data_IF_095786797618
#
_entry.id   IF_095786797618
#
_cell.length_a   1.000
_cell.length_b   1.000
_cell.length_c   1.000
_cell.angle_alpha   90.00
_cell.angle_beta   90.00
_cell.angle_gamma   90.00
#
_symmetry.space_group_name_H-M   'P 1'
#
loop_
_entity.id
_entity.type
_entity.pdbx_description
1 polymer ?
#
# COMPACT_ATOMS: atom_id res chain seq x y z
N UNK A 1 30.16 -2.80 9.96
CA UNK A 1 30.14 -3.90 11.33
C UNK A 1 28.43 -4.79 10.27
N UNK A 2 28.28 -6.08 9.72
CA UNK A 2 27.52 -6.45 9.27
C UNK A 2 26.46 -6.28 10.71
N UNK A 3 24.87 -6.35 10.51
CA UNK A 3 24.24 -6.83 11.79
C UNK A 3 24.08 -8.44 11.92
N UNK A 4 24.23 -8.61 13.41
CA UNK A 4 24.03 -9.68 14.02
C UNK A 4 22.70 -10.24 13.48
N UNK A 5 22.94 -11.47 13.08
CA UNK A 5 22.14 -12.48 13.07
C UNK A 5 21.48 -13.26 14.69
N UNK A 6 20.02 -12.74 14.77
CA UNK A 6 19.07 -12.58 15.73
C UNK A 6 19.07 -13.87 15.57
N UNK A 7 19.45 -15.00 16.32
CA UNK A 7 19.22 -16.15 16.87
C UNK A 7 18.06 -16.74 17.59
N UNK A 8 16.95 -17.23 16.48
CA UNK A 8 15.62 -17.07 16.49
C UNK A 8 15.51 -18.45 17.06
N UNK A 9 16.25 -19.32 17.21
CA UNK A 9 16.27 -20.68 17.75
C UNK A 9 16.03 -20.62 19.56
N UNK A 10 16.58 -19.54 19.84
CA UNK A 10 16.21 -20.00 21.43
C UNK A 10 15.34 -18.88 22.46
N UNK A 11 14.62 -17.99 21.42
CA UNK A 11 13.55 -17.22 22.53
C UNK A 11 12.96 -17.95 23.55
N UNK A 12 13.14 -18.62 24.83
CA UNK A 12 12.20 -19.02 25.39
C UNK A 12 10.73 -18.31 25.12
N UNK A 13 9.65 -18.77 23.96
CA UNK A 13 8.41 -18.21 24.07
C UNK A 13 6.96 -18.25 25.21
N UNK A 14 7.37 -18.29 26.37
CA UNK A 14 6.95 -18.45 27.58
C UNK A 14 7.63 -17.15 28.63
N UNK A 15 8.46 -16.34 27.94
CA UNK A 15 9.10 -15.20 28.71
C UNK A 15 7.81 -14.50 28.66
N UNK A 16 7.92 -13.52 29.87
CA UNK A 16 6.33 -12.58 30.04
C UNK A 16 7.30 -11.45 28.90
N UNK A 17 6.24 -9.95 28.21
CA UNK A 17 6.28 -9.53 27.30
C UNK A 17 7.06 -8.41 28.23
N UNK A 18 6.52 -8.51 29.58
CA UNK A 18 7.63 -7.64 30.29
C UNK A 18 9.12 -7.76 30.71
N UNK A 19 9.89 -9.04 30.53
CA UNK A 19 10.95 -9.29 30.24
C UNK A 19 12.02 -8.45 28.72
N UNK A 20 11.30 -8.23 28.10
CA UNK A 20 12.10 -7.84 26.71
C UNK A 20 12.26 -6.49 26.72
N UNK A 21 13.57 -5.99 26.01
CA UNK A 21 14.25 -5.28 25.94
C UNK A 21 13.08 -3.76 25.85
N UNK A 22 12.85 -2.69 25.71
CA UNK A 22 12.68 -1.59 25.73
C UNK A 22 11.97 -1.52 23.97
N UNK A 23 10.85 -2.19 23.62
CA UNK A 23 9.79 -1.96 22.53
C UNK A 23 8.98 -1.11 22.22
N UNK A 24 8.65 -0.75 21.24
CA UNK A 24 7.60 0.48 21.05
C UNK A 24 6.51 -0.68 21.27
N UNK A 25 6.04 -1.63 22.04
CA UNK A 25 4.99 -2.82 21.35
C UNK A 25 2.92 -2.14 21.38
N UNK A 26 3.54 -1.02 22.28
CA UNK A 26 2.53 -0.08 21.99
C UNK A 26 1.72 0.30 20.56
N UNK A 27 2.71 1.17 20.18
CA UNK A 27 2.80 1.20 18.37
C UNK A 27 2.76 0.50 17.51
N UNK A 28 3.48 -0.70 18.08
CA UNK A 28 3.08 -1.61 17.10
C UNK A 28 1.76 -2.31 17.20
N UNK A 29 1.49 -2.91 18.27
CA UNK A 29 -0.14 -3.25 18.45
C UNK A 29 -1.07 -2.24 17.85
N UNK A 30 -0.77 -0.82 18.24
CA UNK A 30 -1.78 -0.07 17.51
C UNK A 30 -1.70 -0.19 16.12
N UNK A 31 -0.68 0.12 15.37
CA UNK A 31 -0.55 -0.33 13.93
C UNK A 31 -1.11 -1.51 13.49
N UNK A 32 -0.89 -2.51 13.90
CA UNK A 32 -1.47 -3.75 13.77
C UNK A 32 -3.20 -3.64 13.56
N UNK A 33 -3.61 -3.07 14.19
CA UNK A 33 -5.23 -2.76 14.75
C UNK A 33 -5.50 -1.87 13.69
N UNK A 34 -4.81 -0.50 13.84
CA UNK A 34 -5.17 0.02 12.85
C UNK A 34 -5.50 -0.23 11.31
N UNK A 35 -4.06 -1.34 10.82
CA UNK A 35 -3.76 -1.56 9.13
C UNK A 35 -5.17 -2.63 8.97
N UNK A 36 -5.54 -3.36 10.36
CA UNK A 36 -6.35 -4.61 10.19
C UNK A 36 -7.87 -3.37 9.49
N UNK A 37 -8.41 -2.74 10.51
CA UNK A 37 -9.66 -2.04 10.31
C UNK A 37 -9.45 -0.94 8.83
N UNK A 38 -8.30 -0.50 8.63
CA UNK A 38 -8.40 0.30 7.41
C UNK A 38 -8.09 -0.75 6.13
N UNK A 39 -7.99 -1.97 6.49
CA UNK A 39 -7.76 -2.90 4.84
C UNK A 39 -9.37 -3.60 5.50
N UNK A 40 -10.02 -3.55 5.97
CA UNK A 40 -11.47 -4.65 6.31
C UNK A 40 -12.31 -4.46 5.44
N UNK A 41 -12.89 -3.17 4.99
CA UNK A 41 -13.92 -2.33 5.02
C UNK A 41 -13.79 -3.03 3.43
N UNK A 42 -12.67 -2.36 2.93
CA UNK A 42 -12.50 -2.68 1.30
C UNK A 42 -11.98 -3.98 1.47
N UNK A 43 -11.57 -4.91 1.62
CA UNK A 43 -11.50 -6.38 1.77
C UNK A 43 -13.06 -7.35 1.45
N UNK A 44 -13.88 -6.68 2.29
CA UNK A 44 -15.64 -7.06 2.20
C UNK A 44 -15.98 -6.46 0.84
N UNK A 45 -15.60 -5.56 0.41
CA UNK A 45 -16.12 -5.09 -0.74
C UNK A 45 -15.79 -6.10 -2.07
N UNK A 46 -14.26 -6.02 -1.90
CA UNK A 46 -13.34 -6.39 -2.88
C UNK A 46 -13.71 -8.30 -2.93
N UNK A 47 -13.81 -8.86 -1.99
CA UNK A 47 -14.79 -10.72 -1.90
C UNK A 47 -16.25 -10.83 -2.52
N UNK A 48 -16.52 -9.86 -2.46
CA UNK A 48 -18.38 -10.10 -3.35
C UNK A 48 -18.33 -10.15 -5.16
N UNK A 49 -16.91 -9.18 -5.02
CA UNK A 49 -16.19 -9.34 -6.77
C UNK A 49 -14.95 -10.24 -7.37
N UNK A 50 -14.80 -10.93 -6.13
CA UNK A 50 -13.86 -11.88 -6.94
C UNK A 50 -12.56 -11.45 -6.89
N UNK A 51 -12.42 -10.31 -6.07
CA UNK A 51 -11.12 -10.03 -5.64
C UNK A 51 -10.57 -10.15 -4.53
N UNK A 52 -9.05 -9.35 -4.32
CA UNK A 52 -8.59 -9.40 -2.71
C UNK A 52 -7.44 -8.46 -3.35
N UNK A 53 -6.89 -7.97 -2.00
CA UNK A 53 -5.60 -6.87 -1.37
C UNK A 53 -4.83 -6.43 -2.55
N UNK A 54 -4.41 -7.37 -3.15
CA UNK A 54 -3.46 -7.03 -4.39
C UNK A 54 -4.33 -5.91 -5.92
N UNK A 55 -5.22 -6.70 -6.05
CA UNK A 55 -6.45 -5.96 -6.46
C UNK A 55 -6.73 -4.86 -6.69
N UNK A 56 -6.56 -3.89 -5.15
CA UNK A 56 -6.79 -2.94 -4.45
C UNK A 56 -5.78 -1.83 -4.46
N UNK A 57 -4.20 -2.98 -4.14
CA UNK A 57 -3.29 -1.91 -4.47
C UNK A 57 -3.19 -1.20 -5.90
N UNK A 58 -3.00 -2.47 -6.75
CA UNK A 58 -3.05 -2.02 -8.38
C UNK A 58 -4.24 -1.16 -8.63
N UNK A 59 -5.61 -1.19 -8.51
CA UNK A 59 -6.02 -0.25 -8.61
C UNK A 59 -5.90 1.15 -8.03
N UNK A 60 -5.32 1.32 -6.90
CA UNK A 60 -4.76 2.29 -5.92
C UNK A 60 -3.38 2.88 -6.88
N UNK A 61 -2.35 2.67 -6.96
CA UNK A 61 -1.61 2.93 -8.02
C UNK A 61 -1.45 3.63 -9.41
N UNK A 62 -2.79 2.78 -9.98
CA UNK A 62 -3.13 3.26 -11.12
C UNK A 62 -3.59 4.07 -11.17
N UNK A 63 -4.72 4.68 -10.39
CA UNK A 63 -5.15 5.57 -10.35
C UNK A 63 -4.70 6.73 -9.90
N UNK A 64 -3.32 6.36 -8.87
CA UNK A 64 -2.63 7.70 -8.75
C UNK A 64 -1.85 8.01 -9.30
N UNK A 65 -1.52 7.34 -10.48
CA UNK A 65 -0.37 7.47 -11.38
C UNK A 65 -0.68 6.88 -12.80
N UNK A 66 -1.66 7.65 -13.56
CA UNK A 66 -2.35 7.24 -14.54
C UNK A 66 -0.90 6.86 -15.69
N UNK A 67 -1.41 5.88 -16.48
CA UNK A 67 -0.11 5.70 -17.30
C UNK A 67 1.41 4.84 -16.95
N UNK A 68 0.95 4.08 -15.65
CA UNK A 68 2.08 3.84 -14.73
C UNK A 68 2.61 2.84 -15.57
N UNK A 69 3.94 2.24 -16.05
CA UNK A 69 4.33 1.27 -16.64
C UNK A 69 4.40 0.14 -15.52
N UNK A 70 4.15 -1.04 -15.83
CA UNK A 70 4.01 -2.62 -15.46
C UNK A 70 5.33 -2.74 -14.39
N UNK A 71 6.44 -2.48 -15.18
CA UNK A 71 7.48 -2.31 -14.88
C UNK A 71 7.91 -1.98 -13.16
N UNK A 72 7.26 -0.47 -12.76
CA UNK A 72 7.14 0.60 -12.00
C UNK A 72 6.27 -0.45 -10.88
N UNK A 73 5.08 -0.75 -11.50
CA UNK A 73 3.77 -0.98 -10.56
C UNK A 73 4.34 -2.38 -10.18
N UNK A 74 5.55 -3.30 -10.54
CA UNK A 74 6.01 -4.35 -9.89
C UNK A 74 6.64 -4.09 -8.65
N UNK A 75 7.40 -2.80 -8.93
CA UNK A 75 8.60 -2.43 -8.20
C UNK A 75 7.38 -1.85 -6.71
N UNK A 76 6.76 -1.13 -7.13
CA UNK A 76 5.90 -0.77 -5.83
C UNK A 76 5.98 -1.94 -5.08
N UNK A 77 4.71 -2.58 -5.21
CA UNK A 77 4.03 -3.80 -4.64
C UNK A 77 4.83 -5.30 -4.40
N UNK A 78 5.87 -5.16 -5.03
CA UNK A 78 7.41 -6.16 -4.23
C UNK A 78 6.54 -7.50 -4.21
N UNK A 79 6.12 -8.13 -5.07
CA UNK A 79 5.04 -9.14 -5.67
C UNK A 79 5.63 -9.92 -6.51
N UNK A 80 5.73 -11.52 -6.99
CA UNK A 80 6.01 -12.00 -7.91
C UNK A 80 5.41 -11.52 -9.49
N UNK A 81 6.61 -11.31 -10.75
CA UNK A 81 6.14 -11.33 -12.15
C UNK A 81 4.97 -11.93 -12.37
N UNK A 82 4.43 -13.46 -11.82
CA UNK A 82 3.35 -13.78 -12.25
C UNK A 82 2.08 -14.21 -11.56
N UNK A 83 2.09 -13.42 -9.98
CA UNK A 83 1.43 -12.96 -9.10
C UNK A 83 0.66 -11.35 -9.93
N UNK A 84 1.92 -10.86 -10.09
CA UNK A 84 1.35 -9.16 -10.70
C UNK A 84 0.08 -9.86 -12.07
N UNK A 85 1.20 -10.25 -12.95
CA UNK A 85 0.18 -10.77 -14.31
C UNK A 85 -0.66 -11.49 -14.59
N UNK A 86 -1.58 -11.96 -13.08
CA UNK A 86 -2.66 -12.97 -12.86
C UNK A 86 -3.38 -11.88 -12.31
N UNK A 87 -3.10 -10.81 -11.56
CA UNK A 87 -3.98 -9.89 -11.38
C UNK A 87 -4.40 -8.44 -12.23
N UNK A 88 -3.41 -8.84 -12.74
CA UNK A 88 -3.76 -7.65 -13.70
C UNK A 88 -4.60 -8.22 -14.92
N UNK A 89 -4.43 -9.34 -15.27
CA UNK A 89 -5.39 -10.35 -16.13
C UNK A 89 -6.75 -10.33 -15.65
N UNK A 90 -7.28 -10.60 -14.67
CA UNK A 90 -8.63 -10.48 -14.00
C UNK A 90 -8.82 -9.06 -14.11
N UNK A 91 -8.18 -7.96 -13.87
CA UNK A 91 -8.86 -6.65 -14.08
C UNK A 91 -8.99 -5.89 -15.01
N UNK A 92 -8.11 -6.65 -16.57
CA UNK A 92 -8.22 -5.74 -17.38
C UNK A 92 -9.34 -7.21 -18.20
N UNK A 93 -9.48 -8.21 -17.79
CA UNK A 93 -10.83 -9.12 -18.55
C UNK A 93 -12.02 -8.40 -17.69
N UNK A 94 -11.70 -7.99 -16.16
CA UNK A 94 -13.36 -7.74 -16.07
C UNK A 94 -13.05 -6.00 -16.27
N UNK A 95 -12.70 -5.30 -17.14
CA UNK A 95 -12.39 -3.67 -17.63
C UNK A 95 -12.11 -2.85 -16.58
N UNK A 96 -11.55 -3.05 -15.63
CA UNK A 96 -11.53 -2.17 -14.54
C UNK A 96 -10.12 -1.56 -14.89
N UNK A 97 -9.37 -1.54 -15.93
CA UNK A 97 -8.04 -1.37 -16.63
C UNK A 97 -7.81 -1.62 -17.41
N UNK A 98 -7.68 -1.11 -18.42
CA UNK A 98 -6.67 -0.92 -19.40
C UNK A 98 -5.43 -0.90 -19.62
N UNK A 99 -4.29 -1.87 -20.73
CA UNK A 99 -3.55 -1.38 -21.17
C UNK A 99 -3.05 -0.73 -22.82
N UNK A 100 -2.29 -0.09 -22.40
CA UNK A 100 -2.32 0.54 -23.81
C UNK A 100 -0.25 0.51 -24.09
N UNK A 101 -0.22 0.55 -25.03
CA UNK A 101 1.36 0.58 -25.60
C UNK A 101 2.11 1.62 -25.02
N UNK A 102 3.33 2.08 -24.85
CA UNK A 102 4.27 3.20 -24.85
C UNK A 102 4.28 4.00 -25.55
N UNK A 103 4.31 5.18 -25.67
CA UNK A 103 4.53 6.27 -26.78
C UNK A 103 5.82 6.13 -27.52
N UNK A 104 6.66 6.35 -26.60
CA UNK A 104 8.18 6.54 -27.17
C UNK A 104 8.40 4.61 -27.06
N UNK A 105 7.97 4.25 -26.67
CA UNK A 105 8.64 2.52 -26.65
C UNK A 105 7.53 2.12 -26.23
N UNK A 106 7.02 1.39 -27.28
CA UNK A 106 5.90 0.29 -27.64
C UNK A 106 6.06 -1.18 -27.28
N UNK A 107 6.77 -1.28 -26.57
CA UNK A 107 7.36 -2.51 -26.02
C UNK A 107 6.84 -2.42 -24.11
N UNK A 108 6.75 -1.29 -23.60
CA UNK A 108 5.97 -0.87 -22.30
C UNK A 108 4.84 -1.27 -22.61
N UNK A 109 4.20 -1.47 -21.69
CA UNK A 109 2.79 -1.16 -20.82
C UNK A 109 2.19 -0.75 -19.97
N UNK A 110 1.61 0.43 -20.48
CA UNK A 110 0.61 1.36 -19.82
C UNK A 110 -0.43 1.23 -19.46
N UNK A 111 -0.67 1.24 -17.98
CA UNK A 111 -1.70 0.96 -17.04
C UNK A 111 -2.60 1.67 -16.81
N UNK A 112 -3.87 2.05 -17.30
CA UNK A 112 -5.04 3.42 -17.06
C UNK A 112 -6.11 2.45 -16.52
N UNK A 113 -6.88 3.33 -15.37
CA UNK A 113 -8.05 2.90 -14.67
C UNK A 113 -8.97 3.32 -15.90
N UNK A 114 -10.02 2.17 -16.52
CA UNK A 114 -11.23 2.58 -16.94
C UNK A 114 -12.31 3.19 -16.09
N UNK A 115 -13.30 4.02 -16.75
CA UNK A 115 -14.53 4.47 -15.78
C UNK A 115 -15.22 3.76 -14.79
N UNK A 116 -14.88 2.33 -14.98
CA UNK A 116 -15.87 1.25 -13.86
C UNK A 116 -14.35 1.26 -12.90
N UNK A 117 -13.10 1.21 -13.32
CA UNK A 117 -12.10 0.93 -12.53
C UNK A 117 -11.99 2.44 -11.99
N UNK A 118 -12.18 3.60 -12.05
CA UNK A 118 -12.31 4.42 -11.03
C UNK A 118 -13.11 4.64 -10.11
N UNK A 119 -14.35 4.56 -10.35
CA UNK A 119 -15.79 3.70 -9.40
C UNK A 119 -15.40 3.45 -8.18
N UNK A 120 -14.89 1.75 -8.91
CA UNK A 120 -14.16 1.00 -7.99
C UNK A 120 -13.42 1.26 -6.99
N UNK A 121 -12.50 1.66 -7.71
CA UNK A 121 -11.15 2.57 -6.52
C UNK A 121 -12.04 3.53 -5.56
N UNK A 122 -12.62 4.70 -5.85
CA UNK A 122 -13.51 5.82 -5.18
C UNK A 122 -14.35 4.92 -4.10
N UNK A 123 -15.05 4.06 -4.54
CA UNK A 123 -15.92 2.90 -3.68
C UNK A 123 -15.21 2.72 -2.64
N UNK A 124 -14.24 2.05 -3.07
CA UNK A 124 -13.30 1.21 -1.94
C UNK A 124 -12.22 1.94 -0.84
N UNK A 125 -12.11 3.58 -1.22
CA UNK A 125 -10.81 4.51 -0.78
C UNK A 125 -12.15 5.14 0.08
N UNK A 126 -13.63 5.50 -0.13
CA UNK A 126 -14.30 6.33 0.79
C UNK A 126 -14.14 6.22 2.04
N UNK A 127 -14.49 4.86 2.94
CA UNK A 127 -14.68 4.58 4.10
C UNK A 127 -12.46 4.42 4.62
N UNK A 128 -11.76 4.31 3.70
CA UNK A 128 -10.31 4.38 4.03
C UNK A 128 -10.31 5.88 4.08
N UNK A 129 -10.54 6.92 3.67
CA UNK A 129 -10.42 8.09 3.49
C UNK A 129 -11.26 9.19 4.79
N UNK A 130 -12.27 8.76 5.36
CA UNK A 130 -12.85 8.89 6.13
C UNK A 130 -12.68 8.45 7.54
N UNK A 131 -12.08 7.50 7.69
CA UNK A 131 -11.38 7.30 9.08
C UNK A 131 -9.71 7.76 9.35
N UNK A 132 -9.34 7.68 7.87
CA UNK A 132 -8.10 8.99 8.38
C UNK A 132 -8.30 10.22 8.50
N UNK A 133 -9.48 10.84 8.01
CA UNK A 133 -9.85 12.15 8.07
C UNK A 133 -10.08 12.48 9.17
N UNK A 134 -10.67 11.41 9.60
CA UNK A 134 -11.08 11.51 11.12
C UNK A 134 -10.34 11.37 12.49
N UNK A 135 -9.42 10.49 11.86
CA UNK A 135 -8.13 10.54 12.42
C UNK A 135 -7.17 12.11 13.17
N UNK A 136 -6.84 12.57 11.38
CA UNK A 136 -6.28 13.40 11.69
C UNK A 136 -7.19 14.70 12.28
N UNK A 137 -8.21 14.85 11.67
CA UNK A 137 -9.00 15.93 12.38
C UNK A 137 -9.00 16.16 14.28
N UNK A 138 -8.63 15.23 14.55
CA UNK A 138 -8.39 14.74 16.34
C UNK A 138 -7.06 14.81 16.45
N UNK A 139 -6.11 15.53 15.87
CA UNK A 139 -4.97 15.69 15.94
C UNK A 139 -5.06 17.08 16.23
N UNK A 140 -3.51 18.11 17.23
CA UNK A 140 -3.06 19.51 16.83
C UNK A 140 -2.86 19.96 15.16
N UNK A 141 -3.10 20.87 14.56
CA UNK A 141 -2.70 21.58 13.39
C UNK A 141 -1.88 20.82 12.61
N UNK A 142 -0.74 20.90 13.38
CA UNK A 142 0.79 20.02 12.83
C UNK A 142 0.80 18.11 12.77
N UNK A 143 -0.64 17.75 13.60
CA UNK A 143 -0.23 16.32 13.39
C UNK A 143 -0.53 15.53 12.09
N UNK A 144 -1.17 16.03 10.83
CA UNK A 144 -0.99 15.65 9.73
C UNK A 144 0.61 15.70 8.91
N UNK A 145 0.84 16.81 9.54
CA UNK A 145 2.42 16.85 9.12
C UNK A 145 3.21 15.57 9.89
N UNK A 146 3.10 15.35 11.02
CA UNK A 146 3.79 14.44 11.80
C UNK A 146 3.48 13.10 11.49
N UNK A 147 2.08 12.49 11.13
CA UNK A 147 1.48 11.47 10.59
C UNK A 147 2.54 11.02 9.46
N UNK A 148 2.34 11.73 8.41
CA UNK A 148 3.30 11.57 7.10
C UNK A 148 4.76 11.83 7.68
N UNK A 149 5.67 12.17 8.16
CA UNK A 149 6.93 11.85 8.47
C UNK A 149 6.83 10.78 9.44
N UNK A 150 6.22 10.26 10.06
CA UNK A 150 6.31 9.16 10.93
C UNK A 150 6.00 8.13 9.81
N UNK A 151 5.40 7.78 9.04
CA UNK A 151 5.21 7.03 7.92
C UNK A 151 6.34 6.94 6.77
N UNK A 152 6.55 8.11 6.22
CA UNK A 152 7.96 7.88 5.74
C UNK A 152 9.09 7.23 6.58
N UNK A 153 9.43 7.68 7.46
CA UNK A 153 10.05 7.36 8.72
C UNK A 153 10.75 5.27 8.57
N UNK A 154 9.30 5.07 8.57
CA UNK A 154 8.88 3.52 8.41
C UNK A 154 9.34 2.96 7.13
N UNK A 155 9.41 3.88 5.95
CA UNK A 155 9.79 3.43 4.78
C UNK A 155 11.15 3.12 4.41
N UNK A 156 11.39 2.15 3.63
CA UNK A 156 12.88 1.73 3.38
C UNK A 156 13.50 2.32 2.65
N UNK A 157 14.92 3.11 2.95
CA UNK A 157 15.71 4.32 2.42
C UNK A 157 15.85 4.02 0.94
N UNK A 158 15.75 2.55 0.71
CA UNK A 158 15.51 2.69 -1.33
C UNK A 158 14.72 2.95 -2.35
N UNK A 159 13.10 2.77 -1.18
CA UNK A 159 11.90 3.66 -2.12
C UNK A 159 11.95 4.35 -1.60
N UNK A 160 12.73 5.71 -0.26
CA UNK A 160 11.83 7.10 -0.53
C UNK A 160 11.90 7.94 -1.81
N UNK A 161 12.99 7.75 -2.94
CA UNK A 161 13.05 8.22 -4.17
C UNK A 161 11.57 7.92 -4.79
N UNK A 162 11.21 6.87 -5.03
CA UNK A 162 9.55 6.48 -5.29
C UNK A 162 8.64 6.94 -4.51
N UNK A 163 8.60 7.38 -3.18
CA UNK A 163 7.53 8.00 -2.47
C UNK A 163 7.36 9.92 -3.23
N UNK A 164 8.39 10.14 -3.47
CA UNK A 164 8.37 11.65 -4.62
C UNK A 164 8.23 11.66 -5.89
N UNK A 165 8.79 10.60 -6.58
CA UNK A 165 8.41 10.77 -8.03
C UNK A 165 6.26 10.25 -7.87
N UNK A 166 5.59 9.32 -6.85
CA UNK A 166 4.16 9.33 -6.46
C UNK A 166 3.83 10.39 -6.04
N UNK A 167 4.78 11.36 -5.81
CA UNK A 167 4.36 12.48 -4.89
C UNK A 167 3.16 12.79 -3.69
N UNK A 168 3.65 11.71 -2.72
CA UNK A 168 3.67 11.31 -1.22
C UNK A 168 3.84 11.80 -0.48
N UNK A 169 5.35 12.85 -0.66
CA UNK A 169 5.84 13.56 -0.06
C UNK A 169 6.03 15.29 -0.25
N UNK A 170 5.08 15.60 -0.75
CA UNK A 170 4.32 16.99 -1.14
C UNK A 170 4.37 18.10 -0.60
N UNK A 171 3.58 17.36 0.99
CA UNK A 171 3.21 18.32 2.23
C UNK A 171 3.89 18.30 3.44
N UNK A 172 5.71 17.33 3.10
CA UNK A 172 6.58 17.45 3.83
C UNK A 172 7.44 18.73 4.30
#
# INVERSE_FOLDING_TARGET
MPPSKINVNKADINSPVADMPAMPLDVMGLFFFAYRDFVGDADALLERQGFGRAHHRVLYFVNLKPGMPVADLLGILKITKQSLARVLRQLIDSKYIEQRPGEVDRRQRLLYATEKGRQLFETLSATQTSRIESAIAALPPEGKRTVLKFFVGMVEPSDRALLDRLKLTEEL
#
